data_IF_544873315370
#
_entry.id   IF_544873315370
#
_cell.length_a   1.000
_cell.length_b   1.000
_cell.length_c   1.000
_cell.angle_alpha   90.00
_cell.angle_beta   90.00
_cell.angle_gamma   90.00
#
_symmetry.space_group_name_H-M   'P 1'
#
loop_
_entity.id
_entity.type
_entity.pdbx_description
1 polymer ?
#
# COMPACT_ATOMS: atom_id res chain seq x y z
N UNK A 1 16.03 -4.17 -3.04
CA UNK A 1 15.33 -4.94 -3.77
C UNK A 1 14.78 -6.09 -3.27
N UNK A 2 14.14 -6.01 -1.53
CA UNK A 2 13.61 -6.58 -0.90
C UNK A 2 12.09 -5.91 -0.44
N UNK A 3 12.24 -4.73 -0.13
CA UNK A 3 11.46 -4.06 0.66
C UNK A 3 10.02 -3.13 -0.53
N UNK A 4 10.76 -3.50 -1.69
CA UNK A 4 9.60 -2.81 -3.14
C UNK A 4 8.63 -3.56 -2.88
N UNK A 5 8.46 -4.91 -3.19
CA UNK A 5 7.67 -5.71 -3.29
C UNK A 5 6.65 -5.67 -1.86
N UNK A 6 7.55 -5.84 -1.10
CA UNK A 6 6.59 -5.80 0.51
C UNK A 6 5.55 -4.18 0.38
N UNK A 7 6.81 -3.27 0.23
CA UNK A 7 5.60 -1.70 0.36
C UNK A 7 4.39 -1.91 -0.87
N UNK A 8 4.63 -2.52 -1.66
CA UNK A 8 3.39 -2.35 -3.22
C UNK A 8 2.46 -3.46 -2.83
N UNK A 9 2.78 -4.82 -1.96
CA UNK A 9 1.69 -5.54 -1.28
C UNK A 9 0.71 -4.88 -0.92
N UNK A 10 1.34 -4.47 0.53
CA UNK A 10 0.91 -3.67 1.49
C UNK A 10 -0.02 -2.41 1.11
N UNK A 11 0.92 -1.38 -0.80
CA UNK A 11 0.09 -0.34 -0.82
C UNK A 11 -1.60 -1.11 -1.25
N UNK A 12 -1.14 -2.24 -2.44
CA UNK A 12 -2.53 -3.14 -3.16
C UNK A 12 -3.62 -3.46 -2.12
N UNK A 13 -3.15 -4.03 -1.10
CA UNK A 13 -4.40 -4.57 -0.12
C UNK A 13 -5.06 -3.57 0.90
N UNK A 14 -3.93 -2.43 1.57
CA UNK A 14 -4.33 -1.80 2.40
C UNK A 14 -5.31 -0.52 1.33
N UNK A 15 -4.75 -0.09 0.01
CA UNK A 15 -5.68 0.58 -1.22
C UNK A 15 -6.65 -0.11 -1.03
N UNK A 16 -6.97 -0.97 -1.07
CA UNK A 16 -8.36 -1.78 -1.91
C UNK A 16 -8.77 -2.30 -0.49
N UNK A 17 -8.49 -2.87 0.91
CA UNK A 17 -9.42 -2.39 1.76
C UNK A 17 -10.08 -0.70 2.05
N UNK A 18 -9.17 0.08 1.61
CA UNK A 18 -10.00 1.51 2.01
C UNK A 18 -11.16 1.88 1.12
N UNK A 19 -10.83 1.15 -0.10
CA UNK A 19 -11.60 1.14 -1.03
C UNK A 19 -13.29 0.99 -0.59
N UNK A 20 -13.03 -0.79 -0.34
CA UNK A 20 -14.26 -1.08 0.22
C UNK A 20 -14.74 -0.61 1.71
N UNK A 21 -13.76 -0.28 2.59
CA UNK A 21 -14.50 0.47 3.86
C UNK A 21 -14.92 1.65 3.07
N UNK A 22 -14.88 2.65 1.99
CA UNK A 22 -15.51 4.01 1.79
C UNK A 22 -17.20 3.12 1.05
N UNK A 23 -17.30 2.00 0.86
CA UNK A 23 -18.72 1.16 0.50
C UNK A 23 -19.48 0.81 1.46
N UNK A 24 -18.63 0.89 2.62
CA UNK A 24 -19.65 0.71 4.07
C UNK A 24 -18.87 -1.12 4.44
N UNK A 25 -17.44 -1.41 3.73
CA UNK A 25 -16.93 -3.06 3.90
C UNK A 25 -15.66 -2.62 4.32
N UNK A 26 -15.86 -3.21 5.28
CA UNK A 26 -14.54 -2.88 6.40
C UNK A 26 -14.08 -4.31 6.63
N UNK A 27 -12.83 -4.79 6.19
CA UNK A 27 -12.10 -6.13 6.39
C UNK A 27 -11.62 -6.22 7.44
N UNK A 28 -10.70 -5.28 7.51
CA UNK A 28 -10.01 -4.80 9.18
C UNK A 28 -10.96 -4.84 10.20
N UNK A 29 -12.04 -4.51 10.34
CA UNK A 29 -12.97 -4.47 11.06
C UNK A 29 -14.02 -5.44 11.42
N UNK A 30 -13.97 -6.95 9.95
CA UNK A 30 -14.75 -7.82 9.96
C UNK A 30 -13.50 -8.64 10.58
N UNK A 31 -12.05 -8.83 10.59
CA UNK A 31 -11.16 -9.94 11.13
C UNK A 31 -11.14 -9.16 12.32
N UNK A 32 -10.77 -7.88 13.05
CA UNK A 32 -10.32 -7.68 14.45
C UNK A 32 -11.24 -6.74 15.19
N UNK A 33 -12.82 -7.16 14.65
CA UNK A 33 -14.07 -6.17 15.63
C UNK A 33 -13.54 -4.94 15.15
N UNK A 34 -15.03 -4.20 15.93
CA UNK A 34 -14.33 -2.86 15.81
C UNK A 34 -13.63 -2.39 16.87
N UNK A 35 -12.60 -2.05 16.02
CA UNK A 35 -11.13 -1.22 16.96
C UNK A 35 -10.79 0.11 15.94
N UNK A 36 -11.38 1.16 16.33
CA UNK A 36 -11.18 2.29 15.75
C UNK A 36 -9.53 3.12 15.78
N UNK A 37 -9.27 2.73 16.81
CA UNK A 37 -7.50 2.97 16.71
C UNK A 37 -6.84 2.49 15.56
N UNK A 38 -7.06 1.09 15.70
CA UNK A 38 -6.56 0.15 14.88
C UNK A 38 -6.59 0.29 13.52
N UNK A 39 -7.81 0.48 13.09
CA UNK A 39 -8.07 0.82 12.09
C UNK A 39 -7.40 2.00 11.58
N UNK A 40 -7.90 3.06 12.27
CA UNK A 40 -6.52 4.30 12.07
C UNK A 40 -5.37 4.05 11.99
N UNK A 41 -4.46 3.55 12.61
CA UNK A 41 -3.12 3.00 12.62
C UNK A 41 -2.89 2.45 10.95
N UNK A 42 -3.69 1.28 11.06
CA UNK A 42 -3.59 0.86 9.38
C UNK A 42 -3.68 1.86 7.98
N UNK A 43 -4.43 2.57 8.20
CA UNK A 43 -4.76 3.77 7.47
C UNK A 43 -3.28 4.25 7.11
N UNK A 44 -3.21 4.87 8.81
CA UNK A 44 -2.08 5.56 8.33
C UNK A 44 -0.67 5.23 7.66
N UNK A 45 -0.22 3.80 7.74
CA UNK A 45 0.92 2.98 7.84
C UNK A 45 0.72 2.80 5.93
N UNK A 46 -0.45 2.58 5.61
CA UNK A 46 -1.06 2.11 4.19
C UNK A 46 -0.55 3.72 3.69
N UNK A 47 -1.04 4.71 4.25
CA UNK A 47 -0.42 6.16 3.74
C UNK A 47 0.42 6.21 3.80
N UNK A 48 1.67 5.95 4.07
CA UNK A 48 2.83 6.15 4.51
C UNK A 48 3.40 4.97 3.45
N UNK A 49 3.28 3.87 3.18
CA UNK A 49 3.69 3.04 2.36
C UNK A 49 2.95 3.45 0.63
N UNK A 50 2.12 4.31 0.41
CA UNK A 50 1.64 4.85 -0.84
C UNK A 50 2.60 6.26 -1.33
N UNK A 51 3.03 6.63 -0.08
CA UNK A 51 4.67 7.45 -0.61
C UNK A 51 5.51 7.23 -0.09
N UNK A 52 6.19 6.38 0.25
CA UNK A 52 7.48 6.02 -0.11
C UNK A 52 7.21 4.80 -1.47
N UNK A 53 6.28 3.84 -1.98
CA UNK A 53 6.22 3.85 -3.54
C UNK A 53 5.82 4.75 -4.27
N UNK A 54 5.49 5.82 -4.23
CA UNK A 54 5.61 6.86 -5.15
C UNK A 54 6.69 7.96 -5.39
N UNK A 55 7.60 7.96 -3.87
CA UNK A 55 8.60 8.46 -4.29
C UNK A 55 9.87 7.45 -4.51
N UNK A 56 9.78 6.49 -4.15
CA UNK A 56 10.46 5.34 -4.25
C UNK A 56 10.92 4.24 -5.74
N UNK A 57 9.64 4.38 -6.34
CA UNK A 57 9.36 3.22 -7.34
C UNK A 57 9.87 2.99 -8.69
N UNK A 58 10.02 4.47 -9.29
CA UNK A 58 11.16 4.28 -10.51
C UNK A 58 12.38 3.97 -9.94
N UNK A 59 13.03 4.52 -8.88
CA UNK A 59 14.23 3.95 -8.84
C UNK A 59 14.80 2.38 -7.73
N UNK A 60 13.60 2.16 -7.51
CA UNK A 60 13.95 0.48 -7.03
C UNK A 60 13.18 -0.59 -7.97
N UNK A 61 12.34 -0.43 -8.87
CA UNK A 61 11.83 -1.33 -9.54
C UNK A 61 12.72 -1.65 -11.27
N UNK A 62 13.13 -3.13 -10.97
CA UNK A 62 13.67 -3.07 -11.86
C UNK A 62 13.22 -3.40 -13.02
N UNK A 63 12.01 -3.56 -13.32
CA UNK A 63 11.45 -3.23 -14.81
C UNK A 63 10.99 -2.09 -15.10
N UNK A 64 11.14 -1.13 -14.31
CA UNK A 64 11.32 0.15 -14.39
C UNK A 64 12.78 0.59 -15.01
N UNK A 65 13.98 0.21 -14.36
CA UNK A 65 15.36 0.27 -14.94
C UNK A 65 15.56 0.00 -16.12
N UNK A 66 15.25 -1.30 -16.31
CA UNK A 66 15.60 -1.86 -18.05
C UNK A 66 14.81 -1.10 -19.01
N UNK A 67 13.81 -0.04 -18.87
CA UNK A 67 12.94 1.14 -19.92
C UNK A 67 13.68 1.88 -20.28
N UNK A 68 15.04 2.32 -19.42
CA UNK A 68 15.65 3.80 -19.74
C UNK A 68 17.03 3.70 -20.33
N UNK A 69 17.30 2.23 -20.50
CA UNK A 69 18.96 2.89 -21.71
C UNK A 69 18.50 2.50 -22.68
N UNK A 70 17.24 2.33 -23.30
CA UNK A 70 17.21 2.33 -25.03
C UNK A 70 16.94 3.64 -25.45
N UNK A 71 17.40 4.47 -24.78
CA UNK A 71 17.15 6.15 -26.03
C UNK A 71 18.59 6.80 -25.67
#
# INVERSE_FOLDING_TARGET
>A
MKLHMVAFILLIVGGLNWGLTAIGFNVVSMIFGSWPIVEQIIYILVGVAAIYEVVTHKQNCKNCAAGSATV
#
